data_IF_672676200574
#
_entry.id   IF_672676200574
#
_cell.length_a   1.000
_cell.length_b   1.000
_cell.length_c   1.000
_cell.angle_alpha   90.00
_cell.angle_beta   90.00
_cell.angle_gamma   90.00
#
_symmetry.space_group_name_H-M   'P 1'
#
loop_
_entity.id
_entity.type
_entity.pdbx_description
1 polymer ?
#
# COMPACT_ATOMS: atom_id res chain seq x y z
N UNK A 1 27.76 -13.56 5.68
CA UNK A 1 27.86 -13.47 4.02
C UNK A 1 26.93 -14.54 3.26
N UNK A 2 27.11 -15.82 3.60
CA UNK A 2 26.48 -17.00 2.89
C UNK A 2 25.02 -16.91 3.28
N UNK A 3 24.95 -17.07 4.35
CA UNK A 3 23.04 -16.44 4.70
C UNK A 3 22.31 -15.29 4.14
N UNK A 4 23.04 -13.81 3.70
CA UNK A 4 22.63 -12.88 3.16
C UNK A 4 22.95 -12.87 1.65
N UNK A 5 23.63 -13.82 0.73
CA UNK A 5 24.04 -14.41 -0.56
C UNK A 5 23.05 -15.20 -1.03
N UNK A 6 22.48 -16.41 -0.56
CA UNK A 6 21.84 -17.56 -0.67
C UNK A 6 20.56 -17.19 -0.93
N UNK A 7 19.47 -16.48 -0.77
CA UNK A 7 18.36 -16.21 -0.80
C UNK A 7 18.58 -15.47 -2.32
N UNK A 8 19.35 -14.69 -2.61
CA UNK A 8 19.90 -13.77 -3.84
C UNK A 8 20.09 -14.88 -5.12
N UNK A 9 21.14 -15.62 -4.46
CA UNK A 9 21.62 -16.99 -5.41
C UNK A 9 20.41 -17.97 -5.90
N UNK A 10 19.69 -18.39 -4.31
CA UNK A 10 18.21 -19.05 -5.07
C UNK A 10 17.20 -18.19 -5.62
N UNK A 11 16.87 -17.18 -5.89
CA UNK A 11 16.19 -16.66 -6.55
C UNK A 11 16.44 -16.25 -8.13
N UNK A 12 18.00 -16.34 -7.75
CA UNK A 12 18.24 -16.33 -9.30
C UNK A 12 18.20 -17.67 -10.62
N UNK A 13 18.46 -18.53 -9.35
CA UNK A 13 18.11 -20.07 -10.02
C UNK A 13 16.91 -20.93 -9.48
N UNK A 14 16.30 -20.40 -9.07
CA UNK A 14 14.96 -20.27 -9.15
C UNK A 14 14.45 -22.18 -8.12
N UNK A 15 15.67 -22.00 -7.03
CA UNK A 15 15.71 -22.72 -5.98
C UNK A 15 14.82 -21.82 -4.84
N UNK A 16 14.56 -23.09 -3.98
CA UNK A 16 13.99 -22.15 -2.70
C UNK A 16 14.65 -21.37 -2.05
N UNK A 17 14.50 -20.09 -1.38
CA UNK A 17 15.72 -19.45 -0.84
C UNK A 17 15.19 -19.82 0.88
N UNK A 18 14.37 -20.30 0.84
CA UNK A 18 14.40 -21.34 2.54
C UNK A 18 15.07 -22.28 2.42
N UNK A 19 15.39 -23.12 1.57
CA UNK A 19 15.84 -24.71 1.58
C UNK A 19 17.14 -24.57 1.29
N UNK A 20 17.97 -24.86 1.21
CA UNK A 20 19.36 -25.33 0.96
C UNK A 20 19.85 -26.65 0.76
N UNK A 21 20.61 -27.67 0.26
CA UNK A 21 21.33 -28.71 0.56
C UNK A 21 22.68 -28.51 0.26
N UNK A 22 23.24 -27.30 0.26
CA UNK A 22 24.75 -27.10 0.30
C UNK A 22 25.24 -27.00 1.80
N UNK A 23 24.80 -27.56 2.76
CA UNK A 23 25.81 -27.47 4.09
C UNK A 23 25.18 -28.81 4.85
N UNK A 24 26.65 -29.64 4.27
CA UNK A 24 26.93 -30.90 5.60
C UNK A 24 25.41 -32.03 5.49
N UNK A 25 24.38 -31.50 5.20
CA UNK A 25 23.07 -32.42 5.09
C UNK A 25 22.65 -32.92 4.19
N UNK A 26 22.62 -34.07 3.87
CA UNK A 26 21.85 -35.25 2.51
C UNK A 26 20.30 -34.77 2.41
N UNK A 27 20.05 -34.56 3.49
CA UNK A 27 18.21 -34.64 3.47
C UNK A 27 17.42 -32.85 3.40
N UNK A 28 18.52 -32.02 2.72
CA UNK A 28 18.11 -30.63 2.65
C UNK A 28 17.69 -29.59 4.27
N UNK A 29 18.07 -29.02 4.51
CA UNK A 29 17.76 -27.78 5.89
C UNK A 29 16.86 -26.70 5.09
N UNK A 30 16.13 -26.95 6.14
CA UNK A 30 15.12 -25.31 6.55
C UNK A 30 15.68 -24.72 7.28
N UNK A 31 16.26 -23.56 6.30
CA UNK A 31 16.97 -22.68 6.41
C UNK A 31 16.35 -21.46 7.55
N UNK A 32 14.91 -21.77 7.77
CA UNK A 32 13.95 -20.59 8.70
C UNK A 32 14.29 -20.95 10.23
N UNK A 33 14.76 -21.67 10.47
CA UNK A 33 14.98 -22.43 11.77
C UNK A 33 16.05 -22.11 12.50
N UNK A 34 17.20 -21.87 11.38
CA UNK A 34 18.89 -21.52 11.98
C UNK A 34 19.07 -20.50 11.80
N UNK A 35 18.65 -19.10 11.32
CA UNK A 35 18.85 -17.99 11.49
C UNK A 35 17.59 -16.83 11.12
N UNK A 36 18.01 -15.82 11.84
CA UNK A 36 16.67 -14.37 11.49
C UNK A 36 17.46 -13.37 10.06
N UNK A 37 18.48 -13.73 9.60
CA UNK A 37 19.19 -13.40 8.93
C UNK A 37 19.05 -13.89 7.42
N UNK A 38 18.37 -15.07 7.42
CA UNK A 38 17.37 -15.10 5.51
C UNK A 38 16.59 -14.03 5.41
N UNK A 39 16.01 -13.31 6.39
CA UNK A 39 14.81 -12.63 6.25
C UNK A 39 15.27 -11.25 6.03
N UNK A 40 16.31 -10.83 6.16
CA UNK A 40 16.96 -9.57 5.77
C UNK A 40 17.71 -9.74 4.49
N UNK A 41 18.39 -10.96 4.06
CA UNK A 41 19.07 -11.69 2.86
C UNK A 41 17.76 -11.34 2.11
N UNK A 42 16.65 -12.01 2.06
CA UNK A 42 15.63 -11.73 0.83
C UNK A 42 15.19 -10.47 0.84
N UNK A 43 14.80 -9.77 1.84
CA UNK A 43 14.34 -8.06 1.87
C UNK A 43 15.77 -7.50 1.00
N UNK A 44 17.40 -7.73 0.95
CA UNK A 44 18.35 -6.99 0.63
C UNK A 44 18.33 -7.93 -0.94
N UNK A 45 17.86 -8.66 -1.37
CA UNK A 45 18.32 -9.45 -2.13
C UNK A 45 18.51 -8.67 -3.64
N UNK A 46 17.50 -7.17 -3.48
CA UNK A 46 17.68 -6.79 -5.00
C UNK A 46 19.36 -6.02 -4.59
N UNK A 47 19.56 -5.36 -3.52
CA UNK A 47 20.85 -4.93 -3.14
C UNK A 47 21.86 -5.71 -3.70
N UNK A 48 21.67 -7.08 -2.76
CA UNK A 48 22.82 -8.07 -2.98
C UNK A 48 23.43 -8.30 -4.23
N UNK A 49 21.86 -8.18 -5.46
CA UNK A 49 22.05 -7.82 -6.65
C UNK A 49 22.76 -7.18 -7.49
N UNK A 50 22.93 -6.17 -7.17
CA UNK A 50 22.93 -4.51 -7.82
C UNK A 50 24.79 -4.33 -7.20
N UNK A 51 24.91 -4.65 -5.84
CA UNK A 51 26.29 -4.53 -5.39
C UNK A 51 27.08 -5.45 -4.52
N UNK A 52 26.25 -6.59 -4.83
CA UNK A 52 27.27 -7.82 -4.25
C UNK A 52 26.58 -7.40 -2.63
N UNK A 53 26.88 -8.92 -1.92
CA UNK A 53 26.58 -9.60 -0.79
C UNK A 53 27.53 -8.80 0.12
N UNK A 54 29.15 -8.14 0.21
CA UNK A 54 29.21 -7.02 0.84
C UNK A 54 28.62 -5.57 0.62
N UNK A 55 28.04 -5.65 0.08
CA UNK A 55 27.50 -4.12 0.02
C UNK A 55 25.73 -4.49 0.75
N UNK A 56 25.43 -5.76 0.71
CA UNK A 56 24.22 -5.92 1.45
C UNK A 56 24.69 -6.17 2.97
N UNK A 57 25.85 -6.28 3.42
CA UNK A 57 26.07 -6.78 4.61
C UNK A 57 26.49 -5.30 5.32
N UNK A 58 27.36 -4.54 4.54
CA UNK A 58 27.35 -2.88 4.96
C UNK A 58 25.92 -1.97 5.39
N UNK A 59 24.78 -2.60 4.19
CA UNK A 59 23.85 -1.84 4.37
C UNK A 59 22.83 -2.16 5.51
N UNK A 60 22.92 -3.59 5.67
CA UNK A 60 22.08 -4.13 6.89
C UNK A 60 23.04 -3.69 7.98
N UNK A 61 24.01 -4.08 8.38
CA UNK A 61 25.22 -3.44 9.88
C UNK A 61 24.62 -2.11 10.09
N UNK A 62 24.70 -1.28 9.26
CA UNK A 62 24.71 0.16 9.28
C UNK A 62 23.19 0.39 9.59
N UNK A 63 22.04 -0.49 8.62
CA UNK A 63 20.92 0.10 8.68
C UNK A 63 20.10 -0.09 10.37
N UNK A 64 21.07 -1.67 10.44
CA UNK A 64 20.58 -2.02 11.82
C UNK A 64 20.58 -1.18 12.91
N UNK A 65 21.61 -0.23 13.22
CA UNK A 65 22.37 0.62 14.22
C UNK A 65 21.23 1.28 13.97
N UNK A 66 20.98 2.10 12.71
CA UNK A 66 20.22 3.24 12.27
C UNK A 66 18.49 2.98 12.96
N UNK A 67 17.92 1.73 12.93
CA UNK A 67 16.81 1.12 13.34
C UNK A 67 16.68 1.05 14.14
N UNK A 68 17.91 0.41 15.18
CA UNK A 68 17.80 0.09 16.84
C UNK A 68 17.79 1.56 17.22
N UNK A 69 18.43 2.85 17.19
CA UNK A 69 18.16 3.77 17.54
C UNK A 69 16.55 4.72 17.41
N UNK A 70 16.36 4.56 16.15
CA UNK A 70 15.26 4.51 15.83
C UNK A 70 14.23 4.02 16.52
N UNK A 71 13.87 2.77 17.13
CA UNK A 71 13.21 2.43 17.45
C UNK A 71 13.10 2.35 18.96
N UNK A 72 14.31 2.48 19.26
CA UNK A 72 14.47 3.02 20.84
C UNK A 72 13.98 4.68 21.12
N UNK A 73 13.97 5.07 19.90
CA UNK A 73 13.56 6.89 19.96
C UNK A 73 11.95 6.39 20.13
N UNK A 74 11.36 5.83 19.58
CA UNK A 74 9.74 5.31 19.44
C UNK A 74 9.25 4.71 20.94
N UNK A 75 10.69 3.97 21.04
CA UNK A 75 9.91 3.69 22.76
C UNK A 75 10.02 4.78 23.46
N UNK A 76 11.31 5.49 23.97
CA UNK A 76 11.17 6.55 24.62
C UNK A 76 10.25 7.55 24.74
N UNK A 77 10.05 7.71 23.50
CA UNK A 77 8.78 8.91 23.01
C UNK A 77 7.96 8.78 24.08
N UNK A 78 7.41 7.27 24.25
CA UNK A 78 6.09 7.17 25.27
C UNK A 78 6.46 7.28 26.89
N UNK A 79 7.59 7.69 27.52
CA UNK A 79 8.16 7.75 28.78
C UNK A 79 8.77 9.25 28.79
N UNK A 80 9.21 9.76 28.05
CA UNK A 80 9.93 11.05 27.58
C UNK A 80 9.43 12.29 26.81
N UNK A 81 8.69 13.46 27.58
CA UNK A 81 8.11 14.29 26.49
C UNK A 81 9.52 14.95 26.18
N UNK A 82 10.91 15.08 26.56
CA UNK A 82 11.45 16.33 25.59
C UNK A 82 11.98 15.05 24.94
N UNK A 83 11.87 15.77 23.22
CA UNK A 83 12.45 15.15 22.25
C UNK A 83 13.76 15.01 22.57
N UNK A 84 14.59 16.10 22.40
CA UNK A 84 16.21 16.10 22.68
C UNK A 84 16.65 15.16 24.02
N UNK A 85 16.03 14.67 25.02
CA UNK A 85 16.06 13.49 26.09
C UNK A 85 15.53 12.04 24.99
N UNK A 86 14.60 11.80 24.62
CA UNK A 86 14.31 10.85 23.63
C UNK A 86 15.43 10.68 22.53
N UNK A 87 15.86 11.39 21.87
CA UNK A 87 16.60 11.19 21.11
C UNK A 87 18.35 11.17 21.74
N UNK A 88 18.44 11.59 22.99
CA UNK A 88 20.00 11.23 22.90
C UNK A 88 20.05 10.01 23.77
N UNK A 89 19.16 9.56 24.58
CA UNK A 89 18.52 8.17 24.77
C UNK A 89 18.89 6.95 23.42
N UNK A 90 17.88 7.34 22.58
CA UNK A 90 18.11 6.53 21.55
C UNK A 90 19.06 6.56 21.00
N UNK A 91 19.87 7.29 20.33
CA UNK A 91 21.22 7.44 20.26
C UNK A 91 22.38 6.81 20.61
N UNK A 92 22.54 7.02 22.30
CA UNK A 92 23.11 6.47 22.92
C UNK A 92 22.82 4.44 22.95
N UNK A 93 21.40 4.60 22.86
CA UNK A 93 21.22 2.83 22.97
C UNK A 93 21.95 2.40 21.66
N UNK A 94 21.40 2.97 20.38
CA UNK A 94 21.42 1.92 18.97
C UNK A 94 22.74 2.28 18.51
N UNK A 95 23.88 3.46 19.09
CA UNK A 95 25.21 3.23 19.15
C UNK A 95 26.26 2.66 20.07
N UNK A 96 25.52 2.24 20.90
CA UNK A 96 26.51 1.90 22.27
C UNK A 96 27.38 0.53 21.85
N UNK A 97 28.46 0.52 22.47
CA UNK A 97 29.51 -0.12 22.04
C UNK A 97 29.44 -1.98 21.70
N UNK A 98 27.98 -2.34 22.82
CA UNK A 98 27.55 -3.60 23.01
C UNK A 98 26.85 -3.27 21.47
N UNK A 99 25.88 -2.69 21.03
CA UNK A 99 25.32 -2.66 19.23
C UNK A 99 25.89 -2.41 18.33
N UNK A 100 27.37 -1.25 18.50
CA UNK A 100 28.07 -1.75 17.70
C UNK A 100 29.03 -2.77 17.11
N UNK A 101 29.67 -3.55 18.11
CA UNK A 101 30.37 -4.47 17.90
C UNK A 101 29.43 -5.98 17.72
N UNK A 102 27.99 -5.98 18.20
CA UNK A 102 27.30 -6.91 17.48
C UNK A 102 26.70 -6.97 16.55
N UNK A 103 26.34 -5.62 15.94
CA UNK A 103 26.02 -5.33 14.13
C UNK A 103 27.25 -5.91 13.10
N UNK A 104 28.42 -5.85 13.67
CA UNK A 104 29.41 -6.47 13.17
C UNK A 104 29.73 -8.44 12.97
N UNK A 105 29.44 -8.54 14.27
CA UNK A 105 30.48 -9.78 14.84
C UNK A 105 28.84 -11.06 14.49
N UNK A 106 27.66 -10.06 15.04
CA UNK A 106 26.20 -11.44 15.24
C UNK A 106 24.83 -10.42 14.17
N UNK A 107 24.87 -10.35 13.31
CA UNK A 107 24.09 -9.42 12.42
C UNK A 107 22.58 -10.18 12.68
N UNK A 108 22.31 -11.81 13.03
CA UNK A 108 20.97 -12.05 13.69
C UNK A 108 20.89 -11.89 14.53
N UNK A 109 21.35 -11.01 15.63
CA UNK A 109 21.10 -10.37 17.04
C UNK A 109 20.38 -8.93 16.78
N UNK A 110 21.23 -8.44 15.76
CA UNK A 110 21.22 -6.98 15.57
C UNK A 110 19.27 -6.93 14.67
N UNK A 111 19.31 -8.04 13.72
CA UNK A 111 18.22 -8.08 13.35
C UNK A 111 17.01 -8.49 13.47
N UNK A 112 16.98 -9.12 14.74
CA UNK A 112 16.24 -9.36 15.45
C UNK A 112 15.48 -8.19 16.33
N UNK A 113 15.87 -6.83 15.93
CA UNK A 113 15.50 -5.41 15.77
C UNK A 113 14.41 -5.35 14.02
N UNK A 114 14.07 -6.23 13.44
CA UNK A 114 12.93 -5.86 12.58
C UNK A 114 11.65 -5.90 12.80
N UNK A 115 11.41 -6.50 14.54
CA UNK A 115 10.14 -6.09 15.43
C UNK A 115 9.52 -4.74 15.07
N UNK A 116 10.57 -3.92 15.10
CA UNK A 116 10.04 -2.40 15.22
C UNK A 116 9.35 -1.91 13.98
N UNK A 117 9.32 -2.65 12.97
CA UNK A 117 7.90 -2.28 11.70
C UNK A 117 6.86 -3.58 12.08
N UNK A 118 6.84 -4.42 12.78
CA UNK A 118 5.31 -4.95 13.28
C UNK A 118 5.26 -4.29 14.56
N UNK A 119 5.99 -3.82 15.60
CA UNK A 119 5.63 -3.17 16.74
C UNK A 119 5.13 -1.89 16.54
N UNK A 120 5.76 -0.82 15.52
CA UNK A 120 5.36 0.12 15.48
C UNK A 120 3.66 -0.20 14.82
N UNK A 121 3.33 -1.15 13.91
CA UNK A 121 2.55 -2.06 13.50
C UNK A 121 1.84 -2.37 15.09
N UNK A 122 1.79 -2.33 15.76
CA UNK A 122 1.08 -3.39 17.18
C UNK A 122 0.18 -2.62 18.27
N UNK A 123 0.48 -0.46 17.73
CA UNK A 123 -0.29 -0.57 19.22
C UNK A 123 -1.21 0.97 19.09
N UNK A 124 -2.68 -0.49 18.81
CA UNK A 124 -3.85 0.80 19.13
C UNK A 124 -4.86 -0.54 19.01
N UNK A 125 -5.97 -0.72 19.66
CA UNK A 125 -6.74 -1.69 20.12
C UNK A 125 -7.89 -1.67 18.78
N UNK A 126 -7.66 0.15 18.02
CA UNK A 126 -8.86 0.08 16.97
C UNK A 126 -7.77 -0.35 15.82
N UNK A 127 -6.09 -0.51 15.64
CA UNK A 127 -5.39 -0.88 14.54
C UNK A 127 -5.51 -2.47 14.59
N UNK A 128 -5.69 -2.64 15.63
CA UNK A 128 -5.92 -3.98 15.66
C UNK A 128 -6.96 -4.99 15.41
N UNK A 129 -8.51 -4.03 15.58
CA UNK A 129 -9.55 -4.15 15.18
C UNK A 129 -9.47 -4.52 13.80
N UNK A 130 -9.08 -3.53 12.81
CA UNK A 130 -8.72 -3.48 11.66
C UNK A 130 -8.41 -4.35 11.03
N UNK A 131 -7.30 -5.14 11.26
CA UNK A 131 -6.20 -5.97 11.13
C UNK A 131 -6.97 -7.26 11.34
N UNK A 132 -7.56 -7.17 12.53
CA UNK A 132 -8.45 -9.16 12.96
C UNK A 132 -9.65 -9.16 12.11
N UNK A 133 -10.39 -8.06 11.70
CA UNK A 133 -11.58 -7.54 10.59
C UNK A 133 -10.93 -7.93 9.36
N UNK A 134 -10.03 -7.57 9.00
CA UNK A 134 -9.65 -8.12 7.36
C UNK A 134 -9.28 -9.37 7.33
N UNK A 135 -8.58 -10.04 8.12
CA UNK A 135 -8.22 -11.62 8.39
C UNK A 135 -9.33 -12.32 8.81
N UNK A 136 -10.15 -11.98 9.75
CA UNK A 136 -11.23 -12.12 9.38
C UNK A 136 -12.17 -12.62 8.43
N UNK A 137 -12.54 -11.60 7.42
CA UNK A 137 -13.33 -11.50 6.72
C UNK A 137 -12.73 -12.49 5.68
N UNK A 138 -11.31 -12.93 5.68
CA UNK A 138 -10.90 -13.73 4.64
C UNK A 138 -10.30 -14.89 4.99
N UNK A 139 -11.08 -15.22 6.28
CA UNK A 139 -10.76 -16.53 7.13
C UNK A 139 -10.32 -17.76 6.51
N UNK A 140 -12.02 -18.21 5.74
CA UNK A 140 -11.82 -18.93 5.13
C UNK A 140 -10.45 -19.47 4.17
N UNK A 141 -10.15 -18.30 3.17
CA UNK A 141 -9.30 -18.37 2.41
C UNK A 141 -7.77 -18.81 3.40
N UNK A 142 -7.62 -18.00 4.55
CA UNK A 142 -6.65 -17.73 4.83
C UNK A 142 -5.97 -19.73 6.03
N UNK A 143 -7.05 -20.27 5.41
CA UNK A 143 -7.08 -21.52 6.25
C UNK A 143 -6.17 -22.12 4.94
N UNK A 144 -6.19 -22.06 3.44
CA UNK A 144 -5.60 -22.46 2.61
C UNK A 144 -4.97 -21.55 1.72
N UNK A 145 -3.67 -20.74 2.40
CA UNK A 145 -3.66 -19.46 1.35
C UNK A 145 -2.60 -19.46 0.49
N UNK A 146 -2.68 -20.19 -0.07
CA UNK A 146 -1.56 -20.77 -0.89
C UNK A 146 -1.93 -21.26 -2.14
N UNK A 147 -3.58 -22.09 -1.93
CA UNK A 147 -4.34 -22.54 -3.11
C UNK A 147 -5.81 -22.17 -3.32
N UNK A 148 -6.13 -21.25 -1.99
CA UNK A 148 -7.29 -20.25 -2.34
C UNK A 148 -7.07 -19.07 -2.38
N UNK A 149 -8.25 -18.98 -3.08
CA UNK A 149 -7.83 -16.97 -3.32
C UNK A 149 -8.84 -16.20 -2.68
N UNK A 150 -8.66 -15.06 -1.95
CA UNK A 150 -9.79 -13.90 -2.10
C UNK A 150 -10.57 -13.52 -3.29
N UNK A 151 -11.71 -13.83 -2.83
CA UNK A 151 -13.07 -13.16 -4.15
C UNK A 151 -13.60 -14.01 -5.33
N UNK A 152 -13.95 -13.90 -6.15
CA UNK A 152 -14.55 -14.27 -6.88
C UNK A 152 -14.67 -14.74 -8.23
N UNK A 153 -14.26 -16.03 -8.89
CA UNK A 153 -13.82 -16.58 -9.63
C UNK A 153 -14.56 -16.31 -11.14
N UNK A 154 -13.96 -14.81 -11.41
CA UNK A 154 -14.46 -13.82 -12.50
C UNK A 154 -13.19 -13.99 -13.69
N UNK A 155 -12.03 -14.56 -13.13
CA UNK A 155 -10.64 -14.01 -14.09
C UNK A 155 -9.83 -12.87 -13.99
N UNK A 156 -10.18 -12.14 -12.74
CA UNK A 156 -9.84 -10.65 -12.77
C UNK A 156 -8.58 -11.10 -11.53
N UNK A 157 -8.70 -11.80 -10.20
CA UNK A 157 -7.71 -12.60 -9.24
C UNK A 157 -7.02 -13.21 -9.73
N UNK A 158 -6.92 -14.00 -10.82
CA UNK A 158 -5.90 -14.75 -11.78
C UNK A 158 -4.92 -14.02 -12.53
N UNK A 159 -5.55 -12.40 -12.99
CA UNK A 159 -5.03 -11.81 -13.89
C UNK A 159 -3.65 -10.90 -12.88
N UNK A 160 -4.32 -10.49 -11.53
CA UNK A 160 -3.71 -10.17 -10.96
C UNK A 160 -2.75 -10.90 -9.92
N UNK A 161 -2.67 -12.38 -10.14
CA UNK A 161 -2.24 -12.95 -9.62
C UNK A 161 -0.91 -13.23 -10.59
N UNK A 162 -1.34 -13.00 -11.60
CA UNK A 162 -0.02 -12.98 -12.77
C UNK A 162 1.13 -11.84 -12.84
N UNK A 163 0.39 -10.89 -12.65
CA UNK A 163 0.75 -9.38 -12.47
C UNK A 163 1.38 -9.27 -11.36
N UNK A 164 1.39 -9.79 -10.43
CA UNK A 164 2.23 -9.92 -9.06
C UNK A 164 3.30 -10.80 -9.33
N UNK A 165 4.06 -11.28 -10.32
CA UNK A 165 4.87 -12.42 -10.53
C UNK A 165 5.75 -11.79 -11.68
N UNK A 166 4.86 -11.15 -12.35
CA UNK A 166 5.16 -10.79 -13.74
C UNK A 166 7.00 -9.14 -13.47
N UNK A 167 6.45 -8.38 -12.97
CA UNK A 167 7.93 -7.48 -12.48
C UNK A 167 8.94 -8.47 -12.07
N UNK A 168 9.01 -9.04 -11.07
CA UNK A 168 10.44 -9.79 -10.81
C UNK A 168 10.42 -10.92 -11.59
N UNK A 169 10.07 -11.78 -12.37
CA UNK A 169 10.33 -12.50 -13.68
C UNK A 169 11.18 -12.20 -14.69
N UNK A 170 10.36 -10.72 -15.04
CA UNK A 170 10.62 -10.11 -16.32
C UNK A 170 12.30 -9.35 -15.88
N UNK A 171 12.20 -9.13 -15.09
CA UNK A 171 14.43 -8.29 -14.72
C UNK A 171 14.67 -9.69 -14.36
N UNK A 172 14.34 -10.79 -13.99
CA UNK A 172 15.58 -11.81 -13.75
C UNK A 172 15.72 -12.31 -15.12
N UNK A 173 15.11 -12.60 -15.73
CA UNK A 173 15.11 -12.70 -17.51
C UNK A 173 15.60 -11.60 -18.17
N UNK A 174 15.56 -10.48 -17.82
CA UNK A 174 16.09 -8.94 -18.81
C UNK A 174 15.40 -8.79 -19.94
N UNK A 175 13.93 -8.89 -18.93
CA UNK A 175 12.89 -8.83 -20.30
C UNK A 175 11.96 -7.25 -19.52
N UNK A 176 11.51 -6.53 -20.50
CA UNK A 176 10.94 -5.41 -20.01
C UNK A 176 9.66 -5.63 -19.33
N UNK A 177 9.70 -5.05 -17.70
CA UNK A 177 8.57 -5.30 -16.79
C UNK A 177 7.17 -4.60 -17.48
N UNK A 178 7.76 -3.38 -18.31
CA UNK A 178 6.33 -2.69 -18.39
C UNK A 178 5.60 -3.32 -20.04
N UNK A 179 6.42 -5.15 -20.60
CA UNK A 179 5.65 -5.18 -21.66
C UNK A 179 5.57 -6.59 -21.53
N UNK A 180 4.75 -7.21 -21.83
CA UNK A 180 4.89 -9.06 -22.33
C UNK A 180 4.67 -9.50 -23.60
N UNK A 181 5.00 -10.13 -24.21
CA UNK A 181 4.43 -11.63 -25.18
C UNK A 181 4.36 -13.04 -24.74
N UNK A 182 4.39 -12.71 -23.67
CA UNK A 182 3.55 -14.06 -22.62
C UNK A 182 2.05 -14.05 -22.49
N UNK A 183 1.21 -12.69 -22.31
CA UNK A 183 0.08 -12.88 -22.79
C UNK A 183 -0.25 -12.56 -24.42
N UNK A 184 -1.34 -12.38 -25.09
CA UNK A 184 -1.30 -11.98 -26.44
C UNK A 184 -0.49 -12.48 -27.05
N UNK A 185 0.01 -13.84 -27.37
CA UNK A 185 1.27 -13.88 -28.07
C UNK A 185 0.94 -14.26 -29.73
N UNK A 186 1.42 -13.67 -30.67
CA UNK A 186 2.23 -13.06 -30.78
C UNK A 186 2.54 -11.82 -30.77
N UNK A 187 1.53 -11.30 -30.27
CA UNK A 187 1.25 -9.34 -30.25
C UNK A 187 1.94 -8.85 -29.18
N UNK A 188 1.75 -9.41 -27.97
CA UNK A 188 1.79 -8.83 -26.44
C UNK A 188 1.01 -7.92 -26.11
N UNK A 189 0.80 -7.59 -24.96
CA UNK A 189 0.21 -6.60 -24.33
C UNK A 189 1.06 -5.43 -23.78
N UNK A 190 0.72 -3.90 -23.55
CA UNK A 190 1.55 -3.13 -22.76
C UNK A 190 1.08 -3.55 -21.10
N UNK A 191 1.59 -3.43 -20.59
CA UNK A 191 1.28 -3.80 -19.43
C UNK A 191 0.90 -2.36 -18.17
N UNK A 192 1.51 -1.06 -18.96
CA UNK A 192 0.92 0.18 -18.50
C UNK A 192 -0.58 0.73 -18.54
N UNK A 193 -0.86 -0.38 -20.11
CA UNK A 193 -2.31 -0.03 -20.18
C UNK A 193 -3.22 -1.17 -19.35
N UNK A 194 -2.66 -1.70 -18.73
CA UNK A 194 -3.18 -2.55 -17.88
C UNK A 194 -3.43 -2.35 -16.13
N UNK A 195 -3.90 -2.85 -15.12
CA UNK A 195 -4.16 -2.75 -14.10
C UNK A 195 -3.01 -3.73 -13.43
N UNK A 196 -1.89 -3.26 -13.84
CA UNK A 196 -0.56 -4.66 -13.73
C UNK A 196 0.08 -4.29 -12.40
N UNK A 197 -0.03 -3.71 -11.54
CA UNK A 197 0.00 -3.28 -9.87
C UNK A 197 1.65 -3.77 -9.67
N UNK A 198 2.64 -3.38 -10.71
CA UNK A 198 3.84 -3.06 -11.05
C UNK A 198 4.63 -2.90 -9.64
N UNK A 199 4.12 -1.64 -8.94
CA UNK A 199 5.06 -1.69 -7.63
C UNK A 199 4.76 -2.61 -6.65
N UNK A 200 3.32 -2.89 -6.53
CA UNK A 200 2.99 -4.28 -5.35
C UNK A 200 3.39 -5.95 -5.73
N UNK A 201 3.91 -5.79 -7.23
CA UNK A 201 4.01 -7.19 -7.45
C UNK A 201 6.07 -6.64 -7.14
N UNK A 202 6.41 -5.84 -7.03
CA UNK A 202 7.91 -5.90 -6.72
C UNK A 202 8.10 -5.73 -5.22
N UNK A 203 7.42 -5.39 -4.42
CA UNK A 203 7.11 -5.12 -2.87
C UNK A 203 6.57 -6.82 -2.61
N UNK A 204 5.98 -7.35 -3.53
CA UNK A 204 5.27 -8.49 -3.02
C UNK A 204 6.44 -9.69 -3.71
N UNK A 205 7.24 -9.36 -4.18
CA UNK A 205 7.91 -10.41 -4.71
C UNK A 205 8.62 -11.86 -3.50
N UNK A 206 9.35 -11.07 -2.65
CA UNK A 206 9.72 -11.81 -1.54
C UNK A 206 8.44 -12.89 -1.04
N UNK A 207 7.51 -12.38 -1.30
CA UNK A 207 6.20 -13.12 -1.14
C UNK A 207 5.56 -14.27 -1.79
N UNK A 208 5.77 -13.93 -3.12
CA UNK A 208 5.13 -14.44 -4.67
C UNK A 208 6.31 -15.41 -4.59
N UNK A 209 7.47 -15.20 -4.19
CA UNK A 209 8.74 -16.53 -4.16
C UNK A 209 8.20 -17.57 -2.77
N UNK A 210 8.00 -17.13 -1.80
CA UNK A 210 7.92 -17.98 -0.51
C UNK A 210 6.58 -18.78 -0.63
N UNK A 211 5.83 -18.44 -1.48
CA UNK A 211 4.56 -18.78 -1.20
C UNK A 211 3.32 -18.81 -2.60
N UNK A 212 4.40 -18.70 -3.77
CA UNK A 212 2.99 -18.06 -4.92
C UNK A 212 2.60 -17.23 -5.02
N UNK A 213 2.14 -16.50 -6.05
CA UNK A 213 1.51 -15.55 -6.60
C UNK A 213 -0.25 -15.66 -6.23
N UNK A 214 -0.76 -17.18 -5.25
CA UNK A 214 -2.19 -17.13 -4.96
C UNK A 214 -1.65 -15.87 -3.30
N UNK A 215 -0.56 -16.68 -2.97
CA UNK A 215 -0.53 -15.85 -1.18
C UNK A 215 -0.34 -14.80 -1.37
N UNK A 216 0.69 -14.15 -2.37
CA UNK A 216 1.09 -12.99 -2.94
C UNK A 216 -0.28 -11.85 -2.62
N UNK A 217 -1.27 -12.71 -4.05
CA UNK A 217 -2.42 -11.49 -3.99
C UNK A 217 -3.76 -11.87 -2.66
N UNK A 218 -3.31 -12.68 -1.86
CA UNK A 218 -3.71 -12.66 -0.69
C UNK A 218 -3.40 -11.87 0.38
N UNK A 219 -2.14 -11.73 0.58
CA UNK A 219 -1.82 -10.83 1.25
C UNK A 219 -1.92 -9.03 0.71
N UNK A 220 -1.68 -8.74 -0.51
CA UNK A 220 -1.86 -8.00 -1.20
C UNK A 220 -3.90 -7.50 -0.77
N UNK A 221 -4.85 -7.82 -1.21
CA UNK A 221 -5.88 -7.92 -0.60
C UNK A 221 -6.06 -7.49 0.25
N UNK A 222 -5.35 -8.64 1.71
CA UNK A 222 -6.05 -8.07 3.11
C UNK A 222 -5.35 -7.28 3.74
N UNK A 223 -3.92 -6.27 3.10
CA UNK A 223 -3.34 -5.37 3.43
C UNK A 223 -4.10 -4.33 3.18
N UNK A 224 -4.33 -4.49 2.03
CA UNK A 224 -5.18 -3.06 1.35
C UNK A 224 -6.00 -3.01 2.29
N UNK A 225 -7.06 -3.49 3.01
CA UNK A 225 -8.00 -2.88 3.70
C UNK A 225 -7.61 -2.61 4.68
N UNK A 226 -6.43 -3.07 5.51
CA UNK A 226 -6.14 -2.81 6.47
C UNK A 226 -5.14 -1.52 7.06
N UNK A 227 -4.38 -1.32 5.61
CA UNK A 227 -3.73 0.20 5.66
C UNK A 227 -4.67 0.76 4.79
N UNK A 228 -5.50 0.95 4.26
CA UNK A 228 -6.37 1.55 4.19
C UNK A 228 -7.18 2.75 5.20
N UNK A 229 -7.74 1.67 6.36
CA UNK A 229 -8.40 1.32 7.68
C UNK A 229 -7.24 2.76 8.28
N UNK A 230 -6.26 2.35 8.70
CA UNK A 230 -4.72 2.88 9.29
C UNK A 230 -4.45 3.99 9.10
N UNK A 231 -4.21 4.14 7.68
CA UNK A 231 -3.80 5.35 6.89
C UNK A 231 -4.98 6.65 7.13
N UNK A 232 -6.30 6.22 7.36
CA UNK A 232 -7.71 6.75 7.24
C UNK A 232 -7.66 7.11 9.06
N UNK A 233 -7.35 6.57 10.05
CA UNK A 233 -7.00 6.85 10.84
C UNK A 233 -6.64 8.08 11.36
N UNK A 234 -5.09 7.70 11.22
CA UNK A 234 -3.70 8.45 10.68
C UNK A 234 -4.78 9.78 10.57
N UNK A 235 -5.12 9.93 9.43
CA UNK A 235 -6.11 10.97 8.93
C UNK A 235 -6.42 11.77 10.39
N UNK A 236 -7.97 11.38 10.18
CA UNK A 236 -9.03 11.54 11.31
C UNK A 236 -8.17 11.78 12.29
N UNK A 237 -7.36 11.54 12.95
CA UNK A 237 -6.61 11.72 14.22
C UNK A 237 -6.07 13.61 14.32
N UNK A 238 -5.91 13.99 13.45
CA UNK A 238 -5.38 15.64 13.17
C UNK A 238 -7.13 16.14 13.44
N UNK A 239 -8.01 15.74 12.80
CA UNK A 239 -9.44 16.66 13.26
C UNK A 239 -10.23 16.24 14.14
N UNK A 240 -10.26 15.17 14.77
CA UNK A 240 -11.16 14.43 15.59
C UNK A 240 -10.50 14.08 17.20
N UNK A 241 -10.29 14.80 17.94
CA UNK A 241 -9.94 14.60 19.34
C UNK A 241 -10.30 12.91 19.98
N UNK A 242 -11.41 12.92 19.76
CA UNK A 242 -11.70 11.40 20.37
C UNK A 242 -11.19 9.67 19.49
N UNK A 243 -10.29 9.04 20.08
CA UNK A 243 -9.83 7.82 19.49
C UNK A 243 -11.04 6.91 18.69
N UNK A 244 -11.92 6.98 19.28
CA UNK A 244 -12.89 5.77 19.25
C UNK A 244 -13.75 6.63 17.78
N UNK A 245 -14.37 8.24 17.59
CA UNK A 245 -14.73 8.65 16.31
C UNK A 245 -13.57 8.54 15.43
N UNK A 246 -12.29 8.21 15.60
CA UNK A 246 -11.16 8.29 14.53
C UNK A 246 -11.49 7.37 14.04
N UNK A 247 -11.21 6.17 14.95
CA UNK A 247 -11.26 4.55 14.50
C UNK A 247 -12.61 3.70 13.68
N UNK A 248 -13.74 4.64 14.31
CA UNK A 248 -15.05 4.44 13.75
C UNK A 248 -14.85 4.85 11.99
N UNK A 249 -14.45 6.20 11.64
CA UNK A 249 -14.41 6.85 10.53
C UNK A 249 -13.40 5.97 9.56
N UNK A 250 -12.22 5.79 10.20
CA UNK A 250 -11.03 5.04 9.73
C UNK A 250 -11.63 3.41 9.29
N UNK A 251 -12.47 2.62 9.78
CA UNK A 251 -13.06 1.21 9.86
C UNK A 251 -14.15 1.54 8.49
N UNK A 252 -15.24 2.87 8.83
CA UNK A 252 -16.04 3.14 7.61
C UNK A 252 -15.14 3.85 6.04
N UNK A 253 -14.14 3.99 5.97
CA UNK A 253 -12.92 4.12 5.01
C UNK A 253 -12.65 3.18 4.70
N UNK A 254 -12.12 2.02 5.32
CA UNK A 254 -11.38 0.90 5.16
C UNK A 254 -12.29 -0.37 4.73
N UNK A 255 -13.42 0.02 5.15
CA UNK A 255 -14.68 -1.35 4.99
C UNK A 255 -16.05 -0.88 4.43
N UNK A 256 -15.87 0.18 3.79
CA UNK A 256 -16.90 1.03 3.00
C UNK A 256 -17.40 -0.16 2.17
N UNK A 257 -18.98 0.03 1.43
CA UNK A 257 -18.70 -1.22 0.46
C UNK A 257 -18.30 -1.16 -0.67
N UNK A 258 -17.75 0.08 -0.99
CA UNK A 258 -17.06 0.04 -1.82
C UNK A 258 -15.55 -0.67 -1.89
N UNK A 259 -14.89 -0.72 -0.78
CA UNK A 259 -13.83 -1.48 -0.36
C UNK A 259 -14.15 -2.87 -0.38
N UNK A 260 -15.13 -3.37 0.13
CA UNK A 260 -15.36 -4.79 0.67
C UNK A 260 -16.06 -5.26 -1.11
N UNK A 261 -16.25 -4.70 -1.74
CA UNK A 261 -16.66 -5.16 -3.34
C UNK A 261 -15.77 -5.09 -4.18
N UNK A 262 -15.06 -4.07 -4.23
CA UNK A 262 -13.40 -4.10 -4.91
C UNK A 262 -12.67 -5.42 -4.48
N UNK A 263 -13.25 -5.64 -3.23
CA UNK A 263 -11.68 -6.85 -2.10
C UNK A 263 -11.67 -7.90 -2.59
N UNK A 264 -12.58 -8.82 -3.80
CA UNK A 264 -13.28 -9.84 -3.90
C UNK A 264 -12.35 -9.53 -5.97
N UNK A 265 -12.15 -8.29 -5.92
CA UNK A 265 -11.16 -8.47 -7.74
C UNK A 265 -10.26 -7.89 -8.43
N UNK A 266 -10.66 -6.76 -7.14
CA UNK A 266 -9.54 -5.45 -7.77
C UNK A 266 -8.74 -5.01 -6.69
N UNK A 267 -7.81 -5.63 -6.37
CA UNK A 267 -6.43 -4.99 -5.14
C UNK A 267 -5.64 -3.53 -5.49
N UNK A 268 -6.06 -3.12 -6.91
CA UNK A 268 -5.18 -1.49 -7.08
C UNK A 268 -5.98 -0.98 -6.69
N UNK A 269 -7.34 -1.05 -6.46
CA UNK A 269 -8.67 -0.03 -6.27
C UNK A 269 -8.84 0.13 -4.59
N UNK A 270 -8.43 -1.66 -3.99
CA UNK A 270 -8.39 -1.49 -2.84
C UNK A 270 -7.23 -1.31 -1.72
N UNK A 271 -6.26 -0.81 -2.36
CA UNK A 271 -5.29 -0.28 -2.27
C UNK A 271 -5.19 1.32 -1.49
N UNK A 272 -6.16 1.36 -1.52
CA UNK A 272 -6.63 3.06 -1.29
C UNK A 272 -5.68 3.73 0.71
N UNK A 273 -4.57 3.17 0.63
CA UNK A 273 -3.99 3.80 1.64
C UNK A 273 -3.36 4.81 1.27
N UNK A 274 -2.50 5.28 0.09
CA UNK A 274 -1.91 6.79 -0.43
C UNK A 274 -3.24 7.68 -0.48
N UNK A 275 -4.64 7.64 -0.65
CA UNK A 275 -5.20 8.83 -0.54
C UNK A 275 -4.84 9.41 0.88
N UNK A 276 -5.34 8.85 2.03
CA UNK A 276 -5.34 9.56 3.61
C UNK A 276 -4.13 10.15 3.42
N UNK A 277 -2.64 8.79 3.13
CA UNK A 277 -1.33 9.58 3.45
C UNK A 277 -1.11 10.91 2.54
N UNK A 278 -1.41 11.37 1.09
CA UNK A 278 -1.27 13.02 0.31
C UNK A 278 -1.97 13.55 1.82
N UNK A 279 -3.61 13.26 1.52
CA UNK A 279 -4.22 14.22 2.18
C UNK A 279 -3.21 15.22 3.88
N UNK A 280 -2.54 13.85 4.17
CA UNK A 280 -1.57 14.04 5.24
C UNK A 280 -0.75 14.98 5.21
N UNK A 281 -0.39 14.17 3.86
CA UNK A 281 1.40 15.17 3.58
C UNK A 281 0.86 16.59 3.42
N UNK A 282 -0.30 16.92 2.46
CA UNK A 282 -0.49 18.21 2.41
C UNK A 282 -1.20 19.15 3.05
N UNK A 283 -1.87 18.66 4.06
CA UNK A 283 -2.06 19.07 5.48
C UNK A 283 -1.09 19.51 6.25
N UNK A 284 0.06 18.58 6.28
CA UNK A 284 1.35 18.92 6.96
C UNK A 284 1.90 20.06 5.90
N UNK A 285 1.92 20.79 4.75
CA UNK A 285 2.66 20.87 3.95
C UNK A 285 2.18 22.42 4.26
N UNK A 286 0.56 22.52 4.40
CA UNK A 286 -0.27 23.42 4.86
C UNK A 286 -0.91 23.64 6.16
N UNK A 287 -1.22 23.18 6.67
CA UNK A 287 -1.73 23.81 7.90
C UNK A 287 -0.62 23.32 9.03
N UNK A 288 -0.37 22.02 9.20
CA UNK A 288 0.82 21.65 10.68
C UNK A 288 2.13 21.80 10.59
N UNK A 289 2.49 21.70 9.25
CA UNK A 289 3.77 22.26 9.56
C UNK A 289 5.37 21.43 9.81
N UNK A 290 4.78 20.40 10.29
CA UNK A 290 5.46 19.68 11.16
C UNK A 290 6.88 19.16 10.65
N UNK A 291 6.77 19.10 9.19
CA UNK A 291 7.98 18.84 8.35
C UNK A 291 8.82 19.87 7.78
N UNK A 292 10.19 20.04 7.02
CA UNK A 292 10.08 21.04 6.25
C UNK A 292 9.16 20.76 4.80
N UNK A 293 8.80 21.79 4.00
CA UNK A 293 7.96 21.91 2.68
C UNK A 293 8.83 20.93 1.40
N UNK A 294 9.67 20.87 1.52
CA UNK A 294 10.53 20.05 0.60
C UNK A 294 10.19 18.51 0.83
N UNK A 295 10.87 18.13 2.17
CA UNK A 295 10.38 17.23 2.90
C UNK A 295 9.34 16.12 2.54
N UNK A 296 8.44 17.24 2.69
CA UNK A 296 6.83 16.40 2.78
C UNK A 296 6.64 16.95 1.40
N UNK A 297 7.08 17.63 0.46
CA UNK A 297 6.55 17.63 -1.12
C UNK A 297 7.66 15.96 -1.96
N UNK A 298 8.71 15.58 -1.47
CA UNK A 298 9.45 14.66 -1.82
C UNK A 298 8.86 13.43 -1.26
N UNK A 299 8.43 12.95 -0.05
CA UNK A 299 7.33 12.76 0.31
C UNK A 299 6.14 11.91 -0.60
N UNK A 300 5.47 13.61 -0.64
CA UNK A 300 4.68 13.32 -1.84
C UNK A 300 4.38 12.94 -3.10
N UNK A 301 5.79 13.33 -3.72
CA UNK A 301 5.57 12.80 -5.34
C UNK A 301 5.59 11.58 -5.19
N UNK A 302 6.74 10.73 -4.08
CA UNK A 302 6.95 9.13 -4.00
C UNK A 302 5.77 8.84 -3.60
N UNK A 303 4.85 9.21 -2.98
CA UNK A 303 3.43 8.70 -3.00
C UNK A 303 2.42 8.77 -3.94
N UNK A 304 2.50 9.97 -5.50
CA UNK A 304 2.46 9.94 -6.29
C UNK A 304 2.48 8.38 -7.37
N UNK A 305 3.89 8.72 -7.15
CA UNK A 305 4.24 7.64 -8.50
C UNK A 305 4.15 6.46 -8.08
N UNK A 306 3.95 6.11 -6.66
CA UNK A 306 3.99 4.76 -5.88
C UNK A 306 2.40 4.20 -6.26
N UNK A 307 1.26 5.51 -6.38
CA UNK A 307 -0.09 5.11 -6.54
C UNK A 307 -0.20 5.11 -8.02
N UNK A 308 0.61 5.57 -8.77
CA UNK A 308 0.51 5.44 -10.15
C UNK A 308 0.80 3.65 -10.50
N UNK A 309 1.65 3.11 -9.55
CA UNK A 309 2.44 2.06 -10.13
C UNK A 309 1.58 0.99 -9.81
N UNK A 310 0.71 1.49 -8.47
CA UNK A 310 -0.05 0.50 -8.06
C UNK A 310 -1.82 0.42 -8.61
N UNK A 311 -2.06 1.55 -9.34
CA UNK A 311 -3.28 2.13 -9.71
C UNK A 311 -3.55 3.21 -9.62
N UNK A 312 -3.18 3.45 -11.19
CA UNK A 312 -3.73 5.11 -11.99
C UNK A 312 -5.18 5.47 -11.09
N UNK A 313 -5.91 4.86 -11.64
CA UNK A 313 -7.48 5.75 -11.44
C UNK A 313 -7.79 6.20 -10.09
N UNK A 314 -7.16 5.14 -9.10
CA UNK A 314 -6.86 5.84 -7.58
C UNK A 314 -6.07 7.51 -7.23
N UNK A 315 -4.99 7.35 -8.28
CA UNK A 315 -4.25 8.32 -8.16
C UNK A 315 -5.30 9.72 -8.50
N UNK A 316 -5.82 9.57 -9.90
CA UNK A 316 -6.69 10.35 -10.70
C UNK A 316 -8.01 11.28 -10.06
N UNK A 317 -8.29 10.12 -9.29
CA UNK A 317 -9.92 9.84 -7.98
C UNK A 317 -9.15 10.54 -6.95
N UNK A 318 -7.72 10.80 -6.31
CA UNK A 318 -7.25 11.48 -5.47
C UNK A 318 -7.01 12.71 -5.55
N UNK A 319 -6.52 12.99 -7.08
CA UNK A 319 -6.04 14.24 -7.54
C UNK A 319 -7.10 15.35 -7.70
N UNK A 320 -8.28 14.56 -8.25
CA UNK A 320 -9.57 15.73 -8.13
C UNK A 320 -10.35 15.29 -6.55
N UNK A 321 -9.99 15.25 -5.80
CA UNK A 321 -10.57 14.85 -4.41
C UNK A 321 -9.82 16.35 -3.70
N UNK A 322 -8.54 16.36 -3.95
CA UNK A 322 -7.18 16.87 -3.89
C UNK A 322 -7.55 18.56 -4.31
N UNK A 323 -7.91 18.66 -5.62
CA UNK A 323 -8.55 20.01 -6.20
C UNK A 323 -9.81 20.55 -5.47
N UNK A 324 -10.59 19.63 -5.47
CA UNK A 324 -12.38 20.13 -4.52
C UNK A 324 -11.79 20.37 -3.36
N UNK A 325 -11.51 19.37 -2.57
CA UNK A 325 -10.92 20.43 -1.05
C UNK A 325 -9.46 21.54 -0.77
N UNK A 326 -8.58 21.54 -2.07
CA UNK A 326 -7.69 22.94 -2.01
C UNK A 326 -9.02 24.13 -2.92
N UNK A 327 -9.92 23.57 -3.40
CA UNK A 327 -11.19 24.72 -3.72
C UNK A 327 -12.13 25.44 -2.83
N UNK A 328 -12.44 24.44 -2.54
CA UNK A 328 -13.35 24.73 -1.33
C UNK A 328 -12.57 25.29 0.11
N UNK A 329 -11.08 24.98 -0.13
CA UNK A 329 -10.31 26.00 1.13
C UNK A 329 -10.22 26.92 1.19
N UNK A 330 -9.86 27.52 -0.21
CA UNK A 330 -9.61 28.90 -0.78
C UNK A 330 -10.96 29.25 -1.35
N UNK A 331 -11.91 28.75 -1.13
CA UNK A 331 -13.41 29.69 -1.36
C UNK A 331 -13.66 30.18 0.02
N UNK A 332 -13.87 29.10 0.95
CA UNK A 332 -14.28 29.06 2.20
C UNK A 332 -13.27 29.29 3.63
N UNK A 333 -12.09 29.62 3.12
CA UNK A 333 -10.85 30.27 3.92
C UNK A 333 -9.60 31.26 3.41
N UNK A 334 -10.14 31.97 2.32
CA UNK A 334 -9.20 32.61 2.03
C UNK A 334 -7.39 33.04 2.71
N UNK A 335 -7.71 33.72 3.78
CA UNK A 335 -6.99 34.71 4.74
C UNK A 335 -6.21 33.35 5.42
N UNK A 336 -6.59 32.35 5.40
CA UNK A 336 -5.78 31.25 5.70
C UNK A 336 -4.96 30.79 4.92
N UNK A 337 -5.26 30.27 3.88
CA UNK A 337 -4.82 29.96 2.38
C UNK A 337 -3.63 31.14 1.96
N UNK A 338 -3.81 32.16 1.93
CA UNK A 338 -2.65 33.03 1.16
C UNK A 338 -1.52 32.92 2.16
N UNK A 339 -1.62 33.15 3.18
CA UNK A 339 0.06 33.25 3.77
C UNK A 339 0.85 31.65 3.76
N UNK A 340 0.55 30.73 3.10
CA UNK A 340 1.05 29.54 2.96
C UNK A 340 1.49 29.05 1.80
N UNK A 341 0.83 30.41 0.62
CA UNK A 341 1.26 29.48 -0.80
C UNK A 341 2.73 29.57 -1.05
N UNK A 342 3.60 30.54 -0.54
CA UNK A 342 5.08 29.63 -1.18
C UNK A 342 5.37 28.72 -0.17
N UNK A 343 5.16 27.97 0.52
CA UNK A 343 5.41 27.22 1.17
C UNK A 343 4.51 25.77 0.60
N UNK A 344 3.28 26.11 -0.06
CA UNK A 344 2.60 25.08 -0.48
C UNK A 344 3.80 25.00 -2.18
N UNK A 345 3.80 26.18 -2.54
CA UNK A 345 4.39 26.20 -3.90
C UNK A 345 5.71 25.45 -4.01
N UNK A 346 6.51 25.37 -3.13
CA UNK A 346 7.51 25.08 -2.45
C UNK A 346 7.77 23.05 -2.25
N UNK A 347 6.56 22.94 -1.38
CA UNK A 347 6.41 21.30 -1.18
C UNK A 347 5.72 20.77 -3.22
N UNK A 348 4.56 21.45 -3.41
CA UNK A 348 4.14 20.91 -4.56
C UNK A 348 5.27 20.72 -6.05
N UNK A 349 6.37 22.07 -5.94
CA UNK A 349 7.39 21.91 -7.15
C UNK A 349 8.48 20.81 -6.59
N UNK A 350 8.36 20.21 -5.35
CA UNK A 350 9.39 19.18 -4.99
C UNK A 350 8.96 17.91 -5.07
N UNK A 351 7.84 17.66 -5.08
CA UNK A 351 6.47 17.02 -5.20
C UNK A 351 6.67 16.41 -7.37
N UNK A 352 6.24 17.53 -7.48
CA UNK A 352 6.14 17.78 -9.00
C UNK A 352 7.38 16.81 -9.72
N UNK A 353 8.52 17.69 -9.12
CA UNK A 353 10.18 17.11 -9.63
C UNK A 353 9.94 15.13 -9.19
N UNK A 354 9.83 14.87 -7.95
CA UNK A 354 10.11 13.54 -7.72
C UNK A 354 8.85 12.69 -8.68
N UNK A 355 7.79 13.26 -8.72
CA UNK A 355 6.90 12.40 -9.35
C UNK A 355 7.46 12.33 -10.46
N UNK A 356 7.89 13.25 -11.14
CA UNK A 356 8.37 13.45 -12.76
C UNK A 356 9.16 12.33 -12.97
N UNK A 357 10.45 12.19 -12.35
CA UNK A 357 11.58 11.61 -12.23
C UNK A 357 11.39 10.32 -12.19
N UNK A 358 10.46 9.99 -11.40
CA UNK A 358 9.92 8.05 -11.02
C UNK A 358 8.76 7.95 -12.15
N UNK A 359 7.94 8.59 -12.99
CA UNK A 359 6.83 8.38 -13.23
C UNK A 359 6.94 8.62 -15.08
N UNK A 360 7.97 9.47 -15.49
CA UNK A 360 7.78 10.09 -16.94
C UNK A 360 8.33 8.63 -17.52
N UNK A 361 9.18 7.90 -17.23
CA UNK A 361 9.31 6.27 -17.94
C UNK A 361 8.39 5.70 -18.01
N UNK A 362 7.42 5.16 -17.33
CA UNK A 362 6.21 4.31 -16.83
C UNK A 362 5.29 5.31 -17.73
N UNK A 363 5.19 6.50 -17.60
CA UNK A 363 4.51 7.00 -18.24
C UNK A 363 4.37 7.51 -19.85
N UNK A 364 5.66 7.83 -20.35
CA UNK A 364 6.28 7.90 -21.79
C UNK A 364 5.70 6.23 -22.27
N UNK A 365 6.10 5.04 -21.90
CA UNK A 365 6.19 4.32 -22.24
C UNK A 365 4.35 3.87 -22.53
N UNK A 366 3.58 4.17 -21.44
CA UNK A 366 2.05 4.09 -22.06
C UNK A 366 1.72 4.45 -22.92
N UNK A 367 2.03 5.98 -23.17
CA UNK A 367 1.76 6.65 -24.37
C UNK A 367 2.39 6.25 -25.64
N UNK A 368 3.59 5.88 -25.68
CA UNK A 368 4.08 5.97 -27.04
C UNK A 368 4.83 4.67 -26.94
N UNK A 369 4.54 3.68 -26.11
CA UNK A 369 5.11 2.66 -26.46
C UNK A 369 4.52 1.48 -27.40
N UNK A 370 4.68 0.37 -27.62
CA UNK A 370 4.05 -0.55 -28.43
C UNK A 370 2.70 -0.86 -27.46
N UNK A 371 1.34 -1.34 -28.55
CA UNK A 371 0.23 -1.87 -28.05
C UNK A 371 -0.44 -0.88 -27.34
N UNK A 372 -0.38 0.32 -27.14
CA UNK A 372 -0.82 1.35 -27.20
C UNK A 372 -2.69 0.99 -27.53
N UNK A 373 -3.25 1.32 -26.04
CA UNK A 373 -4.97 1.47 -26.68
C UNK A 373 -5.08 2.80 -27.53
N UNK A 374 -6.11 2.42 -28.79
CA UNK A 374 -6.23 3.69 -29.16
C UNK A 374 -7.60 3.36 -29.61
N UNK A 375 -8.54 4.21 -29.08
CA UNK A 375 -9.92 4.74 -29.46
C UNK A 375 -10.88 4.04 -27.93
N UNK A 376 -11.73 3.51 -27.98
CA UNK A 376 -12.67 2.85 -26.62
C UNK A 376 -12.90 1.90 -26.64
N UNK A 377 -12.63 1.16 -25.41
CA UNK A 377 -11.97 -0.22 -25.21
C UNK A 377 -13.67 -0.97 -25.25
N UNK A 378 -14.04 -0.45 -24.12
CA UNK A 378 -15.38 -0.68 -23.47
C UNK A 378 -16.41 0.16 -24.04
N UNK A 379 -17.70 -0.32 -24.30
CA UNK A 379 -18.67 0.60 -24.74
C UNK A 379 -18.79 1.47 -23.61
N UNK A 380 -19.41 2.57 -23.53
CA UNK A 380 -19.70 3.66 -23.05
C UNK A 380 -20.45 3.28 -21.88
N UNK A 381 -21.80 2.84 -22.12
CA UNK A 381 -22.73 2.57 -20.75
C UNK A 381 -22.69 1.10 -20.34
N UNK A 382 -21.62 0.38 -20.40
CA UNK A 382 -21.45 -1.31 -19.54
C UNK A 382 -21.01 -1.30 -18.38
N UNK A 383 -19.93 -0.27 -18.25
CA UNK A 383 -19.06 -0.14 -16.84
C UNK A 383 -19.54 1.82 -16.27
N UNK A 384 -21.05 1.56 -15.75
CA UNK A 384 -21.49 2.94 -15.52
C UNK A 384 -22.24 2.90 -14.37
N UNK A 385 -21.98 3.58 -13.14
CA UNK A 385 -22.83 3.94 -12.03
C UNK A 385 -24.21 4.45 -12.48
N UNK A 386 -25.25 3.23 -12.57
CA UNK A 386 -26.91 3.54 -12.22
C UNK A 386 -27.09 5.05 -10.85
N UNK A 387 -27.85 6.02 -11.00
CA UNK A 387 -27.83 7.21 -10.27
C UNK A 387 -28.60 6.28 -9.00
N UNK A 388 -29.35 5.58 -9.21
CA UNK A 388 -30.39 4.91 -7.59
C UNK A 388 -29.10 3.83 -7.33
N UNK A 389 -28.10 3.56 -7.73
CA UNK A 389 -26.86 2.67 -6.82
C UNK A 389 -26.57 2.78 -6.07
N UNK A 390 -26.22 4.29 -5.63
CA UNK A 390 -25.93 5.19 -4.37
C UNK A 390 -26.67 4.85 -3.17
N UNK A 391 -28.17 4.85 -3.46
CA UNK A 391 -28.88 4.36 -2.43
C UNK A 391 -29.49 3.25 -2.02
N UNK A 392 -29.46 2.49 -3.13
CA UNK A 392 -30.02 1.17 -3.67
C UNK A 392 -28.72 -0.23 -3.18
N UNK A 393 -29.34 -0.59 -1.82
CA UNK A 393 -27.83 -2.05 -1.89
C UNK A 393 -27.95 -2.68 -2.41
N UNK A 394 -27.00 -3.52 -2.65
CA UNK A 394 -27.16 -4.76 -3.58
C UNK A 394 -26.27 -6.43 -2.87
N UNK A 395 -26.50 -7.10 -3.47
CA UNK A 395 -26.36 -8.71 -2.72
C UNK A 395 -24.68 -7.96 -1.40
N UNK A 396 -24.03 -7.40 -1.60
CA UNK A 396 -22.57 -7.54 -1.26
C UNK A 396 -23.21 -7.22 0.82
N UNK A 397 -24.50 -6.79 0.19
CA UNK A 397 -24.61 -5.52 1.77
C UNK A 397 -25.21 -6.57 2.34
N UNK A 398 -25.11 -6.38 3.45
CA UNK A 398 -25.82 -7.87 4.87
C UNK A 398 -27.49 -7.29 4.47
N UNK A 399 -28.03 -6.13 5.00
CA UNK A 399 -29.42 -5.25 5.49
C UNK A 399 -29.95 -5.42 4.18
N UNK A 400 -30.24 -5.60 2.83
CA UNK A 400 -30.52 -5.93 1.73
C UNK A 400 -31.59 -6.75 1.06
N UNK A 401 -33.17 -6.30 1.56
CA UNK A 401 -34.36 -6.57 0.79
C UNK A 401 -33.64 -7.85 -0.59
N UNK A 402 -34.57 -8.90 -0.49
CA UNK A 402 -34.47 -9.43 -1.80
C UNK A 402 -34.83 -8.96 -2.48
N UNK A 403 -36.36 -8.21 -2.65
CA UNK A 403 -37.22 -7.30 -3.58
C UNK A 403 -36.42 -5.60 -4.12
N UNK A 404 -34.85 -5.66 -2.94
CA UNK A 404 -34.59 -4.49 -3.23
C UNK A 404 -33.25 -4.58 -4.36
N UNK A 405 -33.02 -6.01 -3.87
CA UNK A 405 -31.60 -6.52 -4.62
C UNK A 405 -31.86 -6.68 -6.18
N UNK A 406 -33.08 -7.65 -6.20
CA UNK A 406 -33.90 -7.39 -7.30
C UNK A 406 -33.99 -6.14 -8.82
N UNK A 407 -33.80 -5.08 -7.94
CA UNK A 407 -33.87 -3.63 -8.40
C UNK A 407 -31.90 -3.42 -8.83
N UNK A 408 -30.90 -3.75 -8.26
CA UNK A 408 -30.01 -3.66 -8.03
C UNK A 408 -28.93 -4.60 -9.00
N UNK A 409 -29.81 -6.17 -9.42
CA UNK A 409 -29.53 -6.73 -9.98
C UNK A 409 -29.43 -6.51 -11.73
N UNK A 410 -30.13 -5.40 -11.75
CA UNK A 410 -30.26 -4.88 -13.49
C UNK A 410 -29.55 -3.50 -13.54
N UNK A 411 -28.80 -3.20 -12.39
CA UNK A 411 -28.08 -1.86 -12.73
C UNK A 411 -26.76 -2.41 -13.86
N UNK A 412 -26.07 -1.21 -14.58
CA UNK A 412 -24.84 -1.33 -15.14
C UNK A 412 -24.14 -2.16 -14.90
N UNK A 413 -23.28 -3.11 -15.08
CA UNK A 413 -22.30 -4.56 -14.64
C UNK A 413 -23.09 -5.38 -13.67
N UNK A 414 -24.30 -5.22 -13.54
CA UNK A 414 -24.91 -6.02 -12.55
C UNK A 414 -24.74 -7.42 -12.64
N UNK A 415 -24.08 -7.99 -14.32
CA UNK A 415 -23.70 -9.73 -14.29
C UNK A 415 -22.67 -9.67 -13.24
N UNK A 416 -21.55 -8.98 -12.98
CA UNK A 416 -20.78 -8.73 -12.28
C UNK A 416 -20.84 -8.50 -11.11
N UNK A 417 -20.90 -9.17 -9.87
CA UNK A 417 -21.15 -8.57 -8.71
C UNK A 417 -19.71 -7.28 -8.10
N UNK A 418 -19.00 -7.75 -8.56
CA UNK A 418 -18.20 -6.11 -8.27
C UNK A 418 -18.34 -4.73 -8.69
N UNK A 419 -18.72 -4.76 -9.92
CA UNK A 419 -19.07 -3.83 -10.37
C UNK A 419 -20.34 -3.05 -9.82
N UNK A 420 -20.93 -3.72 -9.42
CA UNK A 420 -21.94 -2.84 -8.73
C UNK A 420 -21.97 -2.36 -7.46
N UNK A 421 -21.23 -1.77 -7.44
CA UNK A 421 -20.11 -0.65 -5.60
C UNK A 421 -20.24 0.65 -5.71
N UNK A 422 -21.23 1.07 -5.89
CA UNK A 422 -21.34 2.61 -5.94
C UNK A 422 -22.02 3.12 -4.47
N UNK A 423 -22.79 2.24 -3.82
CA UNK A 423 -23.78 2.47 -2.90
C UNK A 423 -23.06 3.05 -1.88
N UNK A 424 -23.00 4.27 -1.67
CA UNK A 424 -23.06 4.96 -0.38
C UNK A 424 -23.25 4.64 0.99
N UNK A 425 -24.65 4.40 0.87
CA UNK A 425 -25.57 3.93 2.37
C UNK A 425 -26.80 5.04 2.58
N UNK A 426 -27.90 4.88 2.40
CA UNK A 426 -28.78 5.82 3.08
C UNK A 426 -28.62 6.26 4.29
N UNK A 427 -27.68 4.99 5.70
CA UNK A 427 -27.41 6.01 6.99
C UNK A 427 -26.22 7.04 6.80
N UNK A 428 -25.27 6.91 5.80
CA UNK A 428 -23.98 7.78 5.82
C UNK A 428 -24.53 8.80 4.62
N UNK A 429 -25.53 8.43 4.33
CA UNK A 429 -26.34 9.92 3.30
C UNK A 429 -26.93 11.19 4.52
N UNK A 430 -27.76 10.42 5.10
CA UNK A 430 -28.82 10.71 6.20
C UNK A 430 -27.48 11.78 7.35
N UNK A 431 -26.55 10.96 7.79
CA UNK A 431 -24.96 11.36 8.49
C UNK A 431 -24.62 13.08 7.83
N UNK A 432 -24.49 12.51 6.44
CA UNK A 432 -23.85 13.70 6.05
C UNK A 432 -24.75 15.08 5.94
N UNK A 433 -26.10 15.15 5.71
CA UNK A 433 -27.12 15.88 5.80
C UNK A 433 -27.50 16.51 7.14
N UNK A 434 -27.37 15.68 7.93
CA UNK A 434 -27.30 15.92 9.57
C UNK A 434 -26.10 16.65 9.89
N UNK A 435 -24.96 16.44 9.36
CA UNK A 435 -23.81 17.44 9.36
C UNK A 435 -23.95 18.70 9.30
N UNK A 436 -24.21 18.66 7.56
CA UNK A 436 -24.77 19.84 6.57
C UNK A 436 -25.21 20.54 7.26
N UNK A 437 -26.43 20.07 7.32
CA UNK A 437 -27.60 21.30 8.36
C UNK A 437 -27.05 21.45 9.70
N UNK A 438 -26.63 20.71 10.58
CA UNK A 438 -26.43 20.92 11.88
C UNK A 438 -25.32 22.35 12.19
N UNK A 439 -24.27 22.14 10.97
CA UNK A 439 -23.15 22.82 11.21
C UNK A 439 -23.34 24.11 9.98
N UNK A 440 -23.72 23.90 9.46
CA UNK A 440 -23.94 24.78 8.11
C UNK A 440 -23.33 26.12 8.16
N UNK A 441 -23.95 27.27 9.65
CA UNK A 441 -23.84 28.25 10.52
C UNK A 441 -22.29 28.59 10.84
N UNK A 442 -21.23 27.43 10.76
CA UNK A 442 -20.33 27.28 11.42
C UNK A 442 -19.01 27.16 10.11
N UNK A 443 -20.29 27.23 8.92
CA UNK A 443 -19.09 26.78 7.79
C UNK A 443 -19.09 27.48 6.41
N UNK A 444 -20.43 28.44 6.69
CA UNK A 444 -19.98 30.11 6.33
C UNK A 444 -19.70 31.40 7.60
#
# INVERSE_FOLDING_TARGET
MWFLSWPTFALVHGLNPLFTNYQYYPDGVNLMWNTSVLLAGLVLSPITWLGGPVLSYNVLATASLALSAWSAFMLLRRFVSSQLAAGAGALLYGFSPYMTAHSLAHPNLTAAFIPPLVLLLLDDIVRVQGRVLAVALFSDTWIRPTTSSIGVNSGDPQQFMWFLSWPTFALVHGLNPLFTNYQYYPDGVNLMWNTSVLLAGLVLSPITWLGGPVLSYNVLATASLALSAWSAFMLLRRFVSSQLAAGAGALLYGFSPYMTAHSLAHPNLTAAFIPPLVLLLLDDIVRVQGRRPAVAGVLLGLAGAAQLLIGEELLVTTAIVVVLLVCLAIALRPDQVRPRIKRTLVGLGCAAVVFVVLAAGPILFQLFGPRRVQGVVHPLNVYVSDALSFVVPTRLILLAPDSVVAVSDKFAGGVVLVEVNSYVGVPLILLLVFIAVRYWRRLV
#
